data_IF_277752530317
#
_entry.id   IF_277752530317
#
_cell.length_a   1.000
_cell.length_b   1.000
_cell.length_c   1.000
_cell.angle_alpha   90.00
_cell.angle_beta   90.00
_cell.angle_gamma   90.00
#
_symmetry.space_group_name_H-M   'P 1'
#
loop_
_entity.id
_entity.type
_entity.pdbx_description
1 polymer ?
#
# COMPACT_ATOMS: atom_id res chain seq x y z
N UNK A 1 7.43 18.36 -15.96
CA UNK A 1 6.95 18.76 -17.02
C UNK A 1 5.40 17.89 -17.12
N UNK A 2 4.65 18.09 -17.39
CA UNK A 2 3.08 17.96 -17.30
C UNK A 2 3.06 17.21 -18.61
N UNK A 3 2.17 16.34 -18.96
CA UNK A 3 1.77 15.97 -20.50
C UNK A 3 0.69 16.75 -20.83
N UNK A 4 0.79 17.49 -21.18
CA UNK A 4 -0.50 17.80 -21.70
C UNK A 4 -1.02 17.29 -23.02
N UNK A 5 -2.23 16.92 -23.01
CA UNK A 5 -2.71 16.03 -24.01
C UNK A 5 -3.43 16.90 -25.11
N UNK A 6 -2.50 17.06 -26.30
CA UNK A 6 -3.06 17.36 -27.32
C UNK A 6 -4.16 16.92 -28.24
N UNK A 7 -4.80 17.57 -28.87
CA UNK A 7 -5.95 16.50 -29.88
C UNK A 7 -5.35 17.02 -30.70
N UNK A 8 -4.63 15.94 -31.86
CA UNK A 8 -4.47 15.76 -32.91
C UNK A 8 -5.46 14.83 -33.33
N UNK A 9 -5.52 15.39 -34.84
CA UNK A 9 -6.72 14.52 -35.54
C UNK A 9 -6.10 13.27 -36.33
N UNK A 10 -5.04 12.80 -36.41
CA UNK A 10 -4.55 11.92 -37.42
C UNK A 10 -3.55 11.21 -36.32
N UNK A 11 -3.68 9.97 -36.26
CA UNK A 11 -3.10 8.77 -35.31
C UNK A 11 -3.31 7.73 -34.62
N UNK A 12 -3.23 6.71 -35.41
CA UNK A 12 -3.51 5.30 -34.69
C UNK A 12 -2.82 5.10 -33.23
N UNK A 13 -3.95 5.58 -32.51
CA UNK A 13 -3.54 5.07 -30.89
C UNK A 13 -4.13 4.27 -30.24
N UNK A 14 -4.50 2.95 -30.99
CA UNK A 14 -5.15 1.59 -31.01
C UNK A 14 -3.93 1.49 -29.81
N UNK A 15 -3.23 1.41 -29.41
CA UNK A 15 -2.86 0.53 -27.93
C UNK A 15 -3.20 1.52 -26.69
N UNK A 16 -3.10 3.53 -27.24
CA UNK A 16 -3.42 4.31 -25.67
C UNK A 16 -4.52 4.32 -25.44
N UNK A 17 -5.82 3.49 -26.02
CA UNK A 17 -7.05 3.45 -24.93
C UNK A 17 -7.38 2.21 -25.38
N UNK A 18 -6.44 1.29 -25.14
CA UNK A 18 -6.70 -0.18 -25.17
C UNK A 18 -7.38 0.02 -23.47
N UNK A 19 -8.40 -0.61 -23.62
CA UNK A 19 -9.09 -1.16 -22.12
C UNK A 19 -8.77 -2.49 -21.56
N UNK A 20 -7.20 -2.11 -20.69
CA UNK A 20 -6.22 -3.23 -20.01
C UNK A 20 -7.35 -4.01 -19.19
N UNK A 21 -7.87 -5.17 -19.12
CA UNK A 21 -8.34 -5.82 -18.22
C UNK A 21 -7.36 -5.93 -16.71
N UNK A 22 -7.85 -5.16 -15.98
CA UNK A 22 -7.25 -4.89 -14.79
C UNK A 22 -8.08 -6.48 -13.89
N UNK A 23 -6.66 -7.44 -13.50
CA UNK A 23 -7.33 -8.49 -12.67
C UNK A 23 -7.68 -8.44 -11.23
N UNK A 24 -8.90 -8.54 -10.75
CA UNK A 24 -9.32 -8.37 -9.67
C UNK A 24 -8.86 -8.67 -8.55
N UNK A 25 -7.75 -9.11 -8.37
CA UNK A 25 -6.59 -9.62 -7.40
C UNK A 25 -5.64 -8.02 -7.35
N UNK A 26 -5.64 -7.67 -8.71
CA UNK A 26 -4.39 -6.42 -8.58
C UNK A 26 -5.05 -5.60 -8.13
N UNK A 27 -6.34 -5.43 -8.07
CA UNK A 27 -7.06 -4.08 -8.14
C UNK A 27 -7.63 -4.27 -6.01
N UNK A 28 -7.71 -5.34 -5.77
CA UNK A 28 -7.64 -5.77 -4.49
C UNK A 28 -6.23 -5.64 -3.61
N UNK A 29 -5.85 -5.81 -4.04
CA UNK A 29 -4.09 -5.46 -3.70
C UNK A 29 -3.75 -4.10 -3.51
N UNK A 30 -4.01 -3.44 -4.42
CA UNK A 30 -4.55 -1.70 -4.76
C UNK A 30 -5.07 -1.29 -3.90
N UNK A 31 -6.35 -1.32 -3.79
CA UNK A 31 -7.45 -1.06 -2.84
C UNK A 31 -6.81 -1.34 -1.06
N UNK A 32 -6.55 -2.59 -0.57
CA UNK A 32 -5.57 -2.52 0.14
C UNK A 32 -4.33 -1.55 0.87
N UNK A 33 -3.52 -1.39 -0.62
CA UNK A 33 -2.23 -0.47 -0.12
C UNK A 33 -3.01 1.01 -0.03
N UNK A 34 -3.91 1.13 -0.81
CA UNK A 34 -4.38 2.72 -0.55
C UNK A 34 -5.20 2.88 0.56
N UNK A 35 -5.91 1.98 1.08
CA UNK A 35 -6.25 1.87 2.28
C UNK A 35 -5.63 2.06 3.58
N UNK A 36 -4.35 1.18 3.43
CA UNK A 36 -3.78 0.90 4.71
C UNK A 36 -2.52 2.70 4.78
N UNK A 37 -2.67 2.66 3.48
CA UNK A 37 -1.98 4.36 3.82
C UNK A 37 -3.06 5.82 3.92
N UNK A 38 -4.03 5.57 3.97
CA UNK A 38 -4.68 6.41 4.61
C UNK A 38 -5.55 6.18 5.85
N UNK A 39 -5.45 4.96 6.33
CA UNK A 39 -5.33 4.65 7.87
C UNK A 39 -4.10 5.05 8.74
N UNK A 40 -2.75 4.55 8.49
CA UNK A 40 -1.51 4.85 8.81
C UNK A 40 -1.32 6.30 8.98
N UNK A 41 -2.00 7.18 8.05
CA UNK A 41 -2.02 8.57 8.75
C UNK A 41 -2.92 8.83 9.17
N UNK A 42 -3.82 8.20 9.72
CA UNK A 42 -4.81 8.95 10.79
C UNK A 42 -4.34 8.16 12.08
N UNK A 43 -3.97 7.53 11.69
CA UNK A 43 -3.25 6.86 13.30
C UNK A 43 -2.20 7.72 13.84
N UNK A 44 -1.15 7.86 12.56
CA UNK A 44 -0.26 8.83 12.77
C UNK A 44 -0.69 9.83 13.72
N UNK A 45 -1.70 10.22 13.23
CA UNK A 45 -2.25 12.04 13.93
C UNK A 45 -2.58 11.73 14.67
N UNK A 46 -3.54 10.79 15.25
CA UNK A 46 -4.34 9.80 16.73
C UNK A 46 -2.90 10.18 17.60
N UNK A 47 -2.22 9.31 17.25
CA UNK A 47 -0.85 8.92 18.08
C UNK A 47 -0.19 9.80 18.55
N UNK A 48 -0.04 11.37 18.32
CA UNK A 48 0.71 12.65 17.63
C UNK A 48 -0.01 13.01 19.31
N UNK A 49 -1.51 13.21 18.81
CA UNK A 49 -2.73 14.33 19.39
C UNK A 49 -2.82 13.27 21.02
N UNK A 50 -2.75 11.78 21.24
CA UNK A 50 -3.24 11.17 21.90
C UNK A 50 -2.08 10.20 21.94
N UNK A 51 -1.45 9.67 22.70
CA UNK A 51 -0.88 8.29 23.01
C UNK A 51 -1.98 7.42 23.27
N UNK A 52 -3.05 6.99 22.76
CA UNK A 52 -3.99 6.28 23.52
C UNK A 52 -3.26 4.47 22.95
N UNK A 53 -3.67 3.70 24.04
CA UNK A 53 -3.00 2.38 23.70
C UNK A 53 -4.25 1.60 22.60
N UNK A 54 -5.03 2.14 22.39
CA UNK A 54 -5.98 1.67 21.43
C UNK A 54 -5.45 2.18 20.02
N UNK A 55 -4.71 3.22 19.74
CA UNK A 55 -4.08 3.29 18.64
C UNK A 55 -2.92 2.63 17.94
N UNK A 56 -2.38 2.47 18.98
CA UNK A 56 -0.96 1.60 19.49
C UNK A 56 -1.15 0.41 19.09
N UNK A 57 -2.09 -0.39 19.64
CA UNK A 57 -2.44 -1.71 19.03
C UNK A 57 -3.33 -1.88 17.48
N UNK A 58 -4.32 -0.86 17.03
CA UNK A 58 -4.24 -0.58 15.68
C UNK A 58 -3.44 -0.49 14.74
N UNK A 59 -2.37 0.36 15.00
CA UNK A 59 -1.21 0.38 14.14
C UNK A 59 -0.31 -0.86 14.05
N UNK A 60 -0.41 -1.51 14.99
CA UNK A 60 0.26 -3.03 15.38
C UNK A 60 -0.24 -3.82 14.52
N UNK A 61 -1.63 -4.03 14.24
CA UNK A 61 -1.87 -4.68 13.59
C UNK A 61 -2.15 -4.74 12.60
N UNK A 62 -2.54 -3.11 12.13
CA UNK A 62 -2.02 -3.23 10.43
C UNK A 62 -0.67 -2.81 9.92
N UNK A 63 0.68 -2.82 10.65
CA UNK A 63 1.66 -3.22 10.26
C UNK A 63 2.04 -4.77 10.48
N UNK A 64 1.22 -5.76 10.64
CA UNK A 64 0.89 -6.85 10.91
C UNK A 64 0.68 -7.70 9.48
N UNK A 65 -0.69 -6.97 9.72
CA UNK A 65 -1.47 -7.10 7.95
C UNK A 65 -0.74 -7.07 6.53
N UNK A 66 0.22 -5.42 6.81
CA UNK A 66 1.12 -5.27 5.81
C UNK A 66 2.13 -5.98 5.49
N UNK A 67 2.71 -6.76 6.33
CA UNK A 67 3.60 -7.73 6.55
C UNK A 67 3.34 -9.10 5.84
N UNK A 68 2.07 -9.80 5.95
CA UNK A 68 1.55 -10.21 5.44
C UNK A 68 1.38 -10.49 4.24
N UNK A 69 0.94 -9.21 4.36
CA UNK A 69 0.35 -9.07 2.73
C UNK A 69 1.59 -9.05 1.48
N UNK A 70 2.73 -8.45 1.95
CA UNK A 70 3.88 -8.69 1.27
C UNK A 70 4.36 -9.89 0.90
N UNK A 71 4.54 -10.56 2.04
CA UNK A 71 4.80 -12.07 2.27
C UNK A 71 3.85 -12.92 1.13
N UNK A 72 2.89 -12.45 0.55
CA UNK A 72 2.03 -13.81 -0.18
C UNK A 72 0.92 -14.64 0.67
N UNK A 73 1.05 -13.87 2.15
CA UNK A 73 0.42 -14.79 2.99
C UNK A 73 -0.86 -14.15 3.90
N UNK A 74 -1.96 -15.52 4.36
CA UNK A 74 -2.93 -14.35 4.70
C UNK A 74 -2.51 -14.92 6.18
N UNK A 75 -3.27 -13.71 7.09
CA UNK A 75 -2.97 -13.73 8.28
C UNK A 75 -3.33 -14.62 8.90
N UNK A 76 -2.55 -15.87 9.29
CA UNK A 76 -2.82 -16.56 10.09
C UNK A 76 -2.27 -16.73 11.76
N UNK A 77 -2.86 -15.44 11.99
CA UNK A 77 -2.07 -15.30 13.64
C UNK A 77 -0.70 -15.75 14.17
N UNK A 78 0.25 -16.21 13.46
CA UNK A 78 1.76 -16.28 13.26
C UNK A 78 2.56 -15.32 13.82
N UNK A 79 3.72 -15.46 14.04
CA UNK A 79 4.56 -14.22 14.14
C UNK A 79 4.43 -13.78 12.57
N UNK A 80 4.25 -11.96 12.67
CA UNK A 80 4.66 -11.32 11.49
C UNK A 80 6.21 -11.56 11.47
N UNK A 81 7.20 -12.16 12.33
CA UNK A 81 8.77 -12.12 11.79
C UNK A 81 8.91 -13.01 10.86
N UNK A 82 8.61 -14.10 11.34
CA UNK A 82 8.59 -15.48 10.74
C UNK A 82 7.95 -15.78 9.86
N UNK A 83 7.31 -14.76 8.76
CA UNK A 83 6.50 -14.67 7.21
C UNK A 83 7.31 -14.89 6.85
N UNK A 84 7.85 -16.29 5.86
CA UNK A 84 8.65 -16.91 4.73
C UNK A 84 7.97 -16.17 3.03
N UNK A 85 8.66 -15.46 2.12
CA UNK A 85 7.90 -14.62 1.10
C UNK A 85 8.36 -15.97 0.21
N UNK A 86 7.13 -16.73 -0.56
CA UNK A 86 7.47 -17.61 -1.62
C UNK A 86 8.11 -16.77 -2.80
N UNK A 87 9.19 -16.65 -2.89
CA UNK A 87 9.58 -16.38 -4.06
C UNK A 87 9.54 -15.04 -4.62
N UNK A 88 10.57 -14.80 -5.97
CA UNK A 88 10.77 -13.40 -6.25
C UNK A 88 9.60 -12.79 -6.63
N UNK A 89 8.35 -12.32 -5.83
CA UNK A 89 7.33 -11.76 -6.50
C UNK A 89 7.20 -10.60 -6.14
N UNK A 90 6.96 -9.89 -7.03
CA UNK A 90 7.92 -8.09 -7.00
C UNK A 90 6.57 -7.40 -6.92
N UNK A 91 5.10 -7.67 -7.17
CA UNK A 91 4.56 -6.83 -7.56
C UNK A 91 3.32 -5.93 -6.35
N UNK A 92 2.80 -7.07 -5.18
CA UNK A 92 2.78 -6.30 -3.82
C UNK A 92 4.09 -5.23 -2.86
N UNK A 93 5.22 -5.75 -3.06
CA UNK A 93 6.26 -4.88 -2.44
C UNK A 93 6.34 -3.57 -3.24
N UNK A 94 6.34 -3.73 -5.05
CA UNK A 94 5.98 -2.40 -5.69
C UNK A 94 5.10 -1.81 -5.23
N UNK A 95 3.69 -2.16 -5.41
CA UNK A 95 2.35 -1.58 -4.83
C UNK A 95 2.52 -0.54 -3.50
N UNK A 96 3.19 -1.09 -2.58
CA UNK A 96 3.20 -0.40 -1.25
C UNK A 96 4.50 0.59 -1.43
N UNK A 97 4.84 0.57 -2.34
CA UNK A 97 6.31 1.63 -2.49
C UNK A 97 5.42 2.83 -3.42
N UNK A 98 5.00 2.71 -4.62
CA UNK A 98 3.79 3.40 -5.23
C UNK A 98 2.54 3.89 -4.76
N UNK A 99 2.02 3.39 -3.74
CA UNK A 99 1.17 3.75 -2.77
C UNK A 99 1.57 4.21 -1.66
N UNK A 100 2.95 5.16 -1.85
CA UNK A 100 3.15 5.51 -0.66
C UNK A 100 3.22 4.95 0.79
N UNK A 101 2.49 3.97 1.35
CA UNK A 101 2.74 3.34 1.86
C UNK A 101 3.66 3.41 3.08
N UNK A 102 5.37 2.75 2.75
CA UNK A 102 6.14 3.41 2.92
C UNK A 102 6.53 4.30 3.59
N UNK A 103 6.41 5.17 2.99
CA UNK A 103 6.45 7.41 3.77
C UNK A 103 5.51 7.17 4.70
N UNK A 104 4.58 6.73 4.90
CA UNK A 104 3.70 6.94 5.82
C UNK A 104 3.91 6.10 7.22
N UNK A 105 4.54 4.52 6.86
CA UNK A 105 5.23 4.09 8.00
C UNK A 105 6.19 4.71 8.68
N UNK A 106 7.18 4.68 8.00
CA UNK A 106 8.26 5.97 8.55
C UNK A 106 8.30 7.12 8.74
N UNK A 107 7.16 7.67 8.32
CA UNK A 107 6.43 8.73 9.01
C UNK A 107 6.23 8.67 10.36
N UNK A 108 4.99 8.10 10.71
CA UNK A 108 4.83 7.25 11.95
C UNK A 108 5.64 6.99 12.90
N UNK A 109 6.35 6.24 12.64
CA UNK A 109 8.11 6.18 13.21
C UNK A 109 8.73 7.08 13.82
N UNK A 110 9.05 8.10 12.56
CA UNK A 110 9.99 9.47 13.16
C UNK A 110 8.74 10.06 14.04
N UNK A 111 7.75 10.58 14.25
CA UNK A 111 7.19 11.13 14.94
C UNK A 111 7.10 10.57 16.52
N UNK A 112 7.73 9.18 16.64
CA UNK A 112 7.52 8.58 17.96
C UNK A 112 8.75 8.37 18.76
N UNK A 113 10.08 8.22 17.96
CA UNK A 113 11.10 8.36 18.55
C UNK A 113 11.94 9.92 18.72
#
# INVERSE_FOLDING_TARGET
MTGEVGCFAEKDDKEAFALVPVPAQEVRDLDFATDASKELSRYALELETSANRMFINLTTNLLTEILYFVAYQDNNGGDPFEVETPGSNRERPKLLREQFVLKQVLGTFQFTL
#
